data_IF_885456998298
#
_entry.id   IF_885456998298
#
_cell.length_a   1.000
_cell.length_b   1.000
_cell.length_c   1.000
_cell.angle_alpha   90.00
_cell.angle_beta   90.00
_cell.angle_gamma   90.00
#
_symmetry.space_group_name_H-M   'P 1'
#
loop_
_entity.id
_entity.type
_entity.pdbx_description
1 polymer ?
#
# COMPACT_ATOMS: atom_id res chain seq x y z
N UNK A 1 -3.16 7.35 2.70
CA UNK A 1 -3.61 5.94 3.15
C UNK A 1 -1.85 5.61 2.17
N UNK A 2 -1.00 4.50 3.20
CA UNK A 2 0.03 4.00 2.50
C UNK A 2 -0.27 2.65 2.00
N UNK A 3 0.42 1.67 1.18
CA UNK A 3 0.51 0.64 0.69
C UNK A 3 1.75 0.27 0.62
N UNK A 4 2.20 -0.96 1.10
CA UNK A 4 3.34 -1.63 1.13
C UNK A 4 3.29 -2.14 -0.65
N UNK A 5 5.09 -1.43 -1.49
CA UNK A 5 5.16 -1.72 -2.66
C UNK A 5 5.64 -3.05 -3.16
N UNK A 6 6.21 -3.44 -1.84
CA UNK A 6 6.84 -4.96 -1.98
C UNK A 6 6.87 -5.98 -0.87
N UNK A 7 6.71 -7.35 -0.64
CA UNK A 7 6.72 -8.11 0.48
C UNK A 7 8.00 -7.88 1.30
N UNK A 8 7.80 -7.48 2.62
CA UNK A 8 8.65 -7.38 3.52
C UNK A 8 8.74 -8.03 4.71
N UNK A 9 9.85 -9.44 4.71
CA UNK A 9 9.93 -10.27 6.12
C UNK A 9 11.13 -9.91 6.69
N UNK A 10 10.21 -9.65 8.30
CA UNK A 10 11.31 -9.67 9.50
C UNK A 10 11.18 -10.81 10.22
N UNK A 11 12.05 -10.97 11.30
CA UNK A 11 12.10 -12.23 12.45
C UNK A 11 12.89 -11.08 13.38
N UNK A 12 11.86 -12.05 14.67
CA UNK A 12 12.70 -11.42 16.27
C UNK A 12 12.23 -12.43 16.69
N UNK A 13 13.71 -13.21 17.37
CA UNK A 13 13.87 -14.21 18.68
C UNK A 13 13.66 -13.39 20.07
N UNK A 14 12.19 -14.29 20.79
CA UNK A 14 12.08 -13.78 22.22
C UNK A 14 12.63 -15.40 22.94
N UNK A 15 13.26 -15.58 23.89
CA UNK A 15 12.93 -16.76 24.67
C UNK A 15 13.06 -17.72 24.02
N UNK A 16 13.83 -18.21 23.24
CA UNK A 16 13.86 -19.64 22.26
C UNK A 16 12.43 -19.63 21.23
N UNK A 17 11.99 -18.65 21.52
CA UNK A 17 10.38 -19.12 20.19
C UNK A 17 11.22 -17.67 19.30
N UNK A 18 10.90 -17.95 18.11
CA UNK A 18 11.06 -17.61 16.87
C UNK A 18 9.62 -16.79 16.43
N UNK A 19 9.51 -15.71 15.94
CA UNK A 19 8.33 -14.68 15.28
C UNK A 19 9.14 -14.09 14.04
N UNK A 20 8.26 -14.61 12.72
CA UNK A 20 8.64 -14.34 11.40
C UNK A 20 7.11 -13.66 10.87
N UNK A 21 7.46 -12.10 10.85
CA UNK A 21 6.31 -11.19 10.16
C UNK A 21 6.64 -11.14 8.74
N UNK A 22 5.24 -11.55 8.10
CA UNK A 22 5.37 -11.22 6.32
C UNK A 22 4.09 -9.39 6.11
N UNK A 23 4.67 -8.73 5.95
CA UNK A 23 4.23 -7.47 5.27
C UNK A 23 4.28 -7.65 4.01
N UNK A 24 3.00 -8.31 3.13
CA UNK A 24 2.56 -8.22 1.77
C UNK A 24 1.23 -7.41 1.18
N UNK A 25 1.85 -6.68 0.17
CA UNK A 25 0.75 -5.91 -0.74
C UNK A 25 -0.73 -6.57 -1.03
N UNK A 26 -1.48 -6.30 -0.17
CA UNK A 26 -2.87 -7.11 -1.06
C UNK A 26 -3.90 -6.44 -1.14
N UNK A 27 -4.49 -6.23 -2.42
CA UNK A 27 -5.29 -5.37 -2.60
C UNK A 27 -6.26 -6.09 -3.16
N UNK A 28 -6.66 -7.98 -3.10
CA UNK A 28 -7.92 -8.45 -3.52
C UNK A 28 -8.30 -9.52 -1.61
N UNK A 29 -9.16 -9.42 -1.30
CA UNK A 29 -9.60 -10.06 -0.14
C UNK A 29 -9.67 -11.43 -0.70
N UNK A 30 -10.66 -11.78 -1.47
CA UNK A 30 -10.42 -13.36 -1.94
C UNK A 30 -9.56 -14.26 -2.12
N UNK A 31 -8.06 -13.33 -2.70
CA UNK A 31 -6.64 -14.01 -2.34
C UNK A 31 -6.46 -14.42 -1.33
N UNK A 32 -7.01 -14.69 0.16
CA UNK A 32 -6.94 -14.22 1.39
C UNK A 32 -5.57 -15.97 1.43
N UNK A 33 -6.67 -17.05 1.06
CA UNK A 33 -6.30 -18.04 1.30
C UNK A 33 -5.16 -18.59 0.63
N UNK A 34 -5.04 -18.50 -0.54
CA UNK A 34 -3.33 -18.44 -1.40
C UNK A 34 -2.33 -17.91 -0.37
N UNK A 35 -2.40 -16.27 -0.21
CA UNK A 35 -1.25 -15.65 0.36
C UNK A 35 -1.21 -16.40 1.63
N UNK A 36 -2.23 -16.76 2.77
CA UNK A 36 -1.87 -17.61 3.36
C UNK A 36 -1.25 -18.46 3.93
N UNK A 37 -1.44 -19.48 2.39
CA UNK A 37 -1.20 -20.82 2.91
C UNK A 37 0.30 -20.70 1.99
N UNK A 38 0.39 -19.50 1.57
CA UNK A 38 1.68 -19.33 0.44
C UNK A 38 2.60 -19.28 1.96
N UNK A 39 2.28 -18.23 2.88
CA UNK A 39 3.55 -17.97 3.97
C UNK A 39 3.24 -19.11 4.37
N UNK A 40 2.43 -20.12 4.96
CA UNK A 40 2.44 -21.27 5.92
C UNK A 40 3.46 -22.28 5.04
N UNK A 41 3.58 -22.29 3.91
CA UNK A 41 4.44 -23.31 3.11
C UNK A 41 6.46 -22.63 3.41
N UNK A 42 6.50 -20.87 3.27
CA UNK A 42 7.50 -20.43 3.50
C UNK A 42 8.17 -20.53 5.14
N UNK A 43 7.21 -20.79 5.87
CA UNK A 43 7.76 -20.55 6.80
C UNK A 43 6.77 -21.95 7.52
N UNK A 44 7.12 -22.97 7.13
CA UNK A 44 6.59 -24.23 7.57
C UNK A 44 6.85 -24.84 9.07
N UNK A 45 6.03 -25.67 9.48
CA UNK A 45 6.04 -26.20 10.98
C UNK A 45 5.66 -25.36 12.25
N UNK A 46 5.38 -23.86 12.11
CA UNK A 46 5.23 -22.86 13.07
C UNK A 46 3.96 -23.46 13.48
N UNK A 47 4.04 -23.04 15.01
CA UNK A 47 2.20 -23.59 15.63
C UNK A 47 1.64 -22.64 15.39
N UNK A 48 1.30 -21.25 15.00
CA UNK A 48 0.72 -20.62 14.51
C UNK A 48 1.25 -19.32 13.78
N UNK A 49 0.15 -18.92 12.80
CA UNK A 49 -0.01 -17.84 11.93
C UNK A 49 -1.33 -16.95 11.45
N UNK A 50 -1.09 -16.07 12.71
CA UNK A 50 -1.98 -14.80 13.28
C UNK A 50 -1.66 -14.21 12.47
N UNK A 51 -3.11 -13.56 11.71
CA UNK A 51 -2.91 -12.25 10.71
C UNK A 51 -3.70 -11.12 10.84
N UNK A 52 -3.67 -10.12 10.40
CA UNK A 52 -4.57 -9.27 9.81
C UNK A 52 -4.33 -8.30 8.07
N UNK A 53 -5.72 -8.00 7.76
CA UNK A 53 -5.50 -7.38 6.54
C UNK A 53 -6.48 -6.31 6.36
N UNK A 54 -6.48 -5.45 5.72
CA UNK A 54 -7.41 -4.12 5.32
C UNK A 54 -6.84 -3.97 3.70
N UNK A 55 -8.39 -4.06 3.25
CA UNK A 55 -8.48 -3.33 1.77
C UNK A 55 -9.40 -2.80 1.40
N UNK A 56 -9.72 -1.34 0.99
CA UNK A 56 -10.59 -0.58 1.53
C UNK A 56 -11.04 -0.64 2.75
N UNK A 57 -12.53 -0.74 2.56
CA UNK A 57 -13.60 -1.15 3.65
C UNK A 57 -13.06 -2.28 4.46
N UNK A 58 -12.93 -3.84 3.67
CA UNK A 58 -12.27 -4.58 4.29
C UNK A 58 -11.15 -5.03 5.28
N UNK A 59 -11.78 -5.79 6.50
CA UNK A 59 -10.85 -5.97 7.01
C UNK A 59 -11.39 -6.86 8.32
N UNK A 60 -10.26 -7.95 8.25
CA UNK A 60 -10.39 -9.16 9.01
C UNK A 60 -8.72 -9.61 10.04
N UNK A 61 -9.03 -10.13 10.50
CA UNK A 61 -7.90 -10.58 11.24
C UNK A 61 -8.22 -12.04 12.49
N UNK A 62 -7.37 -12.61 12.49
CA UNK A 62 -7.14 -14.26 13.05
C UNK A 62 -6.29 -13.93 13.87
N UNK A 63 -6.44 -14.98 15.63
CA UNK A 63 -5.40 -15.01 16.47
C UNK A 63 -4.41 -16.39 16.06
N UNK A 64 -5.09 -17.96 15.20
CA UNK A 64 -5.04 -18.69 14.44
C UNK A 64 -4.29 -19.78 15.95
N UNK A 65 -5.34 -19.80 16.62
CA UNK A 65 -5.36 -21.04 18.23
C UNK A 65 -4.22 -20.20 18.80
N UNK A 66 -3.31 -18.92 18.89
CA UNK A 66 -3.08 -17.97 20.22
C UNK A 66 -4.11 -17.85 21.03
N UNK A 67 -3.89 -17.29 22.26
CA UNK A 67 -4.87 -16.67 23.14
C UNK A 67 -5.44 -15.30 22.08
N UNK A 68 -6.77 -15.32 22.57
CA UNK A 68 -7.68 -14.23 21.89
C UNK A 68 -6.93 -13.09 22.48
N UNK A 69 -7.09 -12.14 21.28
CA UNK A 69 -6.63 -10.80 21.09
C UNK A 69 -4.72 -10.60 21.85
N UNK A 70 -4.06 -11.84 21.20
CA UNK A 70 -2.62 -11.77 21.74
C UNK A 70 -1.77 -11.25 20.28
N UNK A 71 -2.72 -11.24 19.06
CA UNK A 71 -2.21 -10.18 17.36
C UNK A 71 -2.92 -9.95 16.78
N UNK A 72 -3.28 -11.03 16.18
CA UNK A 72 -4.80 -10.11 15.00
C UNK A 72 -5.19 -8.60 15.03
N UNK A 73 -6.56 -8.67 16.07
CA UNK A 73 -7.09 -7.35 16.17
C UNK A 73 -6.07 -5.99 16.59
N UNK A 74 -4.92 -6.80 17.25
CA UNK A 74 -3.75 -5.38 17.73
C UNK A 74 -2.97 -5.38 15.81
N UNK A 75 -3.09 -5.99 15.32
CA UNK A 75 -2.40 -5.85 14.13
C UNK A 75 -3.12 -5.04 13.44
N UNK A 76 -4.65 -4.99 13.39
CA UNK A 76 -5.60 -3.84 12.35
C UNK A 76 -5.41 -2.63 13.20
N UNK A 77 -5.36 -2.66 14.52
CA UNK A 77 -5.18 -1.41 15.31
C UNK A 77 -4.11 -0.37 14.98
N UNK A 78 -2.74 -1.20 15.10
CA UNK A 78 -1.42 -0.99 14.60
C UNK A 78 -1.53 -0.44 13.12
N UNK A 79 -2.15 -1.04 11.77
CA UNK A 79 -2.25 -0.58 10.34
C UNK A 79 -2.82 0.25 10.94
N UNK A 80 -4.12 0.47 11.27
CA UNK A 80 -4.95 2.21 11.30
C UNK A 80 -4.17 3.27 11.89
N UNK A 81 -3.62 3.15 12.70
CA UNK A 81 -2.55 3.91 13.36
C UNK A 81 -1.37 4.34 12.74
N UNK A 82 -0.83 3.59 11.73
CA UNK A 82 -0.23 3.98 10.51
C UNK A 82 0.03 4.12 9.44
N UNK A 83 -1.97 4.46 9.13
CA UNK A 83 -2.29 4.49 7.79
C UNK A 83 -1.58 3.70 6.83
N UNK A 84 -1.90 2.56 7.42
CA UNK A 84 -1.61 0.88 6.40
C UNK A 84 -3.04 0.84 5.63
N UNK A 85 -2.85 0.64 4.50
CA UNK A 85 -4.00 -0.45 3.85
C UNK A 85 -3.10 -1.16 2.92
N UNK A 86 -4.50 -1.84 2.24
CA UNK A 86 -3.68 -2.69 0.59
C UNK A 86 -3.20 -3.51 1.46
N UNK A 87 -2.85 -4.18 2.39
CA UNK A 87 -2.00 -4.91 3.00
C UNK A 87 -2.30 -6.10 3.81
N UNK A 88 -1.45 -7.17 3.94
CA UNK A 88 -1.74 -8.53 4.74
C UNK A 88 -0.38 -8.38 5.57
N UNK A 89 -0.54 -8.16 6.87
CA UNK A 89 0.24 -8.77 7.99
C UNK A 89 0.10 -10.26 8.68
N UNK A 90 0.93 -11.20 8.32
CA UNK A 90 1.12 -12.80 8.61
C UNK A 90 2.05 -12.52 9.72
N UNK A 91 2.41 -13.17 10.95
CA UNK A 91 3.39 -13.44 11.67
C UNK A 91 3.06 -15.65 11.66
N UNK A 92 4.01 -16.14 11.54
CA UNK A 92 4.55 -17.67 12.00
C UNK A 92 5.05 -17.50 13.52
N UNK A 93 4.98 -18.12 13.98
CA UNK A 93 5.48 -17.70 15.46
C UNK A 93 6.27 -19.58 15.59
N UNK A 94 7.37 -19.96 16.04
CA UNK A 94 7.80 -21.63 16.52
C UNK A 94 8.04 -20.96 18.21
N UNK A 95 7.16 -21.77 19.03
CA UNK A 95 6.81 -21.71 20.15
C UNK A 95 8.83 -22.70 20.62
N UNK A 96 9.34 -21.45 21.45
CA UNK A 96 10.57 -22.38 22.14
C UNK A 96 10.36 -23.11 23.61
N UNK A 97 9.41 -23.77 23.69
CA UNK A 97 9.32 -24.21 24.73
C UNK A 97 8.83 -23.57 26.54
N UNK A 98 9.25 -22.17 26.18
CA UNK A 98 8.78 -21.24 27.30
C UNK A 98 7.60 -20.27 27.22
N UNK A 99 6.55 -20.64 28.11
CA UNK A 99 5.48 -19.61 27.61
C UNK A 99 5.89 -18.48 28.44
N UNK A 100 5.62 -17.27 27.47
CA UNK A 100 5.75 -16.03 27.66
C UNK A 100 4.98 -14.91 28.37
N UNK A 101 3.43 -15.75 28.69
CA UNK A 101 2.36 -15.06 29.58
C UNK A 101 1.48 -13.97 28.02
N UNK A 102 0.48 -13.69 28.58
CA UNK A 102 -0.28 -13.15 27.24
C UNK A 102 0.14 -11.28 27.21
N UNK A 103 0.80 -10.90 28.01
CA UNK A 103 1.06 -9.48 28.28
C UNK A 103 2.19 -9.51 26.74
N UNK A 104 3.61 -10.42 27.66
CA UNK A 104 4.78 -10.34 26.90
C UNK A 104 4.46 -10.66 25.41
N UNK A 105 3.52 -11.94 25.34
CA UNK A 105 3.22 -12.78 23.72
C UNK A 105 2.96 -11.57 23.03
N UNK A 106 1.71 -10.68 23.09
CA UNK A 106 1.29 -9.41 22.33
C UNK A 106 2.43 -8.46 22.07
N UNK A 107 3.02 -7.82 23.18
CA UNK A 107 4.15 -7.34 22.76
C UNK A 107 5.23 -7.59 21.87
N UNK A 108 5.38 -8.92 22.08
CA UNK A 108 6.40 -9.31 21.06
C UNK A 108 5.38 -9.46 19.85
N UNK A 109 4.68 -10.24 19.32
CA UNK A 109 3.60 -10.28 18.38
C UNK A 109 3.56 -8.56 17.16
N UNK A 110 3.52 -7.59 18.52
CA UNK A 110 3.02 -6.29 17.68
C UNK A 110 4.60 -6.10 17.62
N UNK A 111 5.96 -5.85 18.15
CA UNK A 111 6.98 -6.18 18.00
C UNK A 111 7.97 -6.61 16.56
N UNK A 112 7.73 -7.86 16.45
CA UNK A 112 7.25 -8.27 15.54
C UNK A 112 6.57 -7.69 13.78
N UNK A 113 5.75 -7.43 14.17
CA UNK A 113 4.93 -7.11 13.08
C UNK A 113 5.08 -5.52 12.73
N UNK A 114 5.73 -4.83 13.68
CA UNK A 114 5.92 -3.60 13.70
C UNK A 114 7.68 -3.48 12.65
N UNK A 115 8.20 -3.99 13.44
CA UNK A 115 9.64 -4.64 12.68
C UNK A 115 9.53 -4.43 11.17
N UNK A 116 8.47 -5.53 10.49
CA UNK A 116 8.40 -5.34 9.10
C UNK A 116 7.87 -4.52 8.38
N UNK A 117 6.41 -3.70 9.38
CA UNK A 117 6.13 -2.41 8.51
C UNK A 117 7.24 -1.28 8.24
N UNK A 118 7.73 -0.84 9.83
CA UNK A 118 8.39 -0.03 9.86
C UNK A 118 10.01 0.17 9.18
N UNK A 119 10.38 -1.02 8.64
CA UNK A 119 11.39 -1.14 7.51
C UNK A 119 10.73 -1.04 5.92
N UNK A 120 9.57 -1.96 6.15
CA UNK A 120 8.83 -1.69 4.76
C UNK A 120 8.92 -0.24 3.67
N UNK A 121 8.46 -0.82 2.31
CA UNK A 121 8.31 0.36 1.59
C UNK A 121 7.49 0.32 0.75
N UNK A 122 6.70 2.00 0.88
CA UNK A 122 5.51 2.24 0.43
C UNK A 122 5.13 2.92 -0.78
N UNK A 123 4.23 2.81 -1.44
CA UNK A 123 3.39 3.82 -1.89
C UNK A 123 2.48 4.69 -1.19
N UNK A 124 2.33 5.86 -1.24
CA UNK A 124 1.00 6.86 -0.90
C UNK A 124 0.13 6.32 -1.59
N UNK A 125 -1.82 6.36 -1.47
CA UNK A 125 -2.52 6.71 -2.15
C UNK A 125 -2.97 8.00 -2.19
N UNK A 126 -2.74 8.96 -3.36
CA UNK A 126 -3.17 10.01 -3.09
C UNK A 126 -4.56 9.72 -4.07
N UNK A 127 -5.81 10.67 -4.03
CA UNK A 127 -6.47 10.91 -5.01
C UNK A 127 -6.16 12.22 -6.09
N UNK A 128 -6.08 11.85 -7.82
CA UNK A 128 -5.99 13.16 -8.02
C UNK A 128 -6.94 13.55 -9.36
N UNK A 129 -7.29 14.71 -9.39
CA UNK A 129 -8.32 14.72 -10.50
C UNK A 129 -7.72 14.61 -12.01
N UNK A 130 -8.56 13.88 -12.81
CA UNK A 130 -7.96 13.71 -14.49
C UNK A 130 -8.59 14.54 -15.48
N UNK A 131 -7.92 15.20 -16.24
CA UNK A 131 -8.25 16.00 -17.29
C UNK A 131 -7.65 15.47 -18.48
N UNK A 132 -8.59 15.43 -19.24
CA UNK A 132 -8.12 15.51 -21.00
C UNK A 132 -8.04 16.69 -21.94
N UNK A 133 -6.90 16.60 -22.53
CA UNK A 133 -6.15 17.92 -23.08
C UNK A 133 -6.14 17.20 -24.29
N UNK A 134 -6.38 18.17 -25.69
CA UNK A 134 -5.75 17.89 -26.57
C UNK A 134 -4.93 19.32 -27.33
N UNK A 135 -3.55 18.94 -27.72
CA UNK A 135 -2.43 20.10 -27.98
C UNK A 135 -2.45 19.34 -28.98
N UNK A 136 -1.85 20.75 -29.86
CA UNK A 136 -1.00 20.56 -30.86
C UNK A 136 0.69 20.08 -30.41
N UNK A 137 1.44 19.53 -30.84
CA UNK A 137 3.15 19.12 -31.10
C UNK A 137 3.67 20.30 -30.17
N UNK A 138 3.60 20.95 -30.69
CA UNK A 138 4.54 22.51 -29.93
C UNK A 138 3.62 22.64 -28.76
N UNK A 139 2.71 22.38 -28.33
CA UNK A 139 1.37 22.38 -26.60
C UNK A 139 2.33 21.52 -26.01
N UNK A 140 2.61 20.41 -26.57
CA UNK A 140 2.56 19.04 -26.19
C UNK A 140 4.18 19.40 -25.10
N UNK A 141 5.13 19.97 -26.05
CA UNK A 141 6.39 19.69 -25.94
C UNK A 141 6.61 20.94 -24.80
N UNK A 142 5.66 21.97 -24.95
CA UNK A 142 5.97 23.07 -23.48
C UNK A 142 5.41 22.46 -22.33
N UNK A 143 3.95 21.70 -22.46
CA UNK A 143 3.48 21.19 -21.15
C UNK A 143 4.41 19.96 -20.97
N UNK A 144 5.09 19.16 -21.94
CA UNK A 144 5.80 18.18 -20.94
C UNK A 144 6.82 18.96 -20.26
N UNK A 145 7.88 19.96 -20.42
CA UNK A 145 8.68 20.33 -20.06
C UNK A 145 8.27 21.45 -18.44
N UNK A 146 6.95 22.17 -18.48
CA UNK A 146 6.40 22.89 -17.51
C UNK A 146 5.79 21.84 -16.16
N UNK A 147 4.53 20.99 -16.65
CA UNK A 147 4.15 20.00 -15.93
C UNK A 147 4.71 19.38 -15.10
N UNK A 148 5.60 18.56 -14.95
CA UNK A 148 6.36 18.08 -13.45
C UNK A 148 6.73 19.17 -12.53
N UNK A 149 6.88 20.72 -12.85
CA UNK A 149 7.48 21.67 -11.90
C UNK A 149 6.17 21.96 -11.22
N UNK A 150 4.69 22.14 -11.67
CA UNK A 150 3.70 22.11 -10.84
C UNK A 150 2.92 20.32 -10.26
N UNK A 151 3.44 19.69 -10.64
CA UNK A 151 2.91 18.06 -9.88
C UNK A 151 1.83 17.69 -10.91
N UNK A 152 1.78 17.76 -11.94
CA UNK A 152 1.02 17.54 -12.99
C UNK A 152 1.60 15.96 -13.86
N UNK A 153 1.17 15.34 -13.69
CA UNK A 153 1.30 13.71 -14.84
C UNK A 153 0.81 13.99 -16.03
N UNK A 154 1.76 13.45 -16.66
CA UNK A 154 0.86 12.61 -18.15
C UNK A 154 0.80 11.59 -17.53
N UNK A 155 -0.88 10.67 -17.37
CA UNK A 155 -1.07 9.41 -17.27
C UNK A 155 -1.43 8.58 -18.92
N UNK A 156 -1.58 9.02 -19.39
CA UNK A 156 -1.60 8.98 -21.26
C UNK A 156 -1.77 9.37 -21.78
N UNK A 157 -0.77 9.15 -23.23
CA UNK A 157 -0.40 10.13 -24.39
C UNK A 157 -0.76 9.24 -25.66
N UNK A 158 -1.59 9.43 -26.60
CA UNK A 158 -1.65 9.58 -28.09
C UNK A 158 -1.05 10.33 -28.86
N UNK A 159 -0.52 9.86 -29.84
CA UNK A 159 -0.20 10.82 -31.43
C UNK A 159 -0.87 10.20 -32.29
N UNK A 160 -1.93 11.77 -32.84
CA UNK A 160 -2.52 11.47 -34.09
C UNK A 160 -2.10 12.65 -34.66
N UNK A 161 -3.20 13.48 -35.39
CA UNK A 161 -3.04 14.51 -36.19
C UNK A 161 -2.84 16.07 -35.03
N UNK A 162 -3.67 15.39 -33.89
CA UNK A 162 -2.99 15.98 -32.37
C UNK A 162 -2.56 14.97 -31.53
N UNK A 163 -2.25 16.07 -30.30
CA UNK A 163 -2.10 15.10 -29.47
C UNK A 163 -3.02 15.10 -28.06
N UNK A 164 -3.69 14.05 -27.64
CA UNK A 164 -4.17 13.57 -26.69
C UNK A 164 -3.59 13.15 -25.49
N UNK A 165 -3.93 14.16 -24.57
CA UNK A 165 -3.17 13.47 -23.40
C UNK A 165 -4.22 13.36 -22.10
N UNK A 166 -4.05 12.43 -20.62
CA UNK A 166 -4.69 12.71 -19.54
C UNK A 166 -3.51 12.65 -18.77
N UNK A 167 -3.93 14.26 -18.02
CA UNK A 167 -3.08 14.94 -17.26
C UNK A 167 -3.56 14.34 -15.82
N UNK A 168 -3.14 14.09 -14.83
CA UNK A 168 -4.03 14.03 -13.39
C UNK A 168 -2.67 15.24 -12.75
N UNK A 169 -3.77 15.61 -11.33
CA UNK A 169 -3.10 16.84 -10.85
C UNK A 169 -4.33 17.09 -9.57
N UNK A 170 -3.84 18.41 -9.59
CA UNK A 170 -4.92 19.27 -8.71
C UNK A 170 -5.66 20.11 -9.60
N UNK A 171 -7.10 21.16 -8.98
CA UNK A 171 -8.34 21.56 -9.92
C UNK A 171 -7.19 22.93 -10.50
N UNK A 172 -5.96 22.63 -10.23
CA UNK A 172 -5.20 24.14 -11.29
C UNK A 172 -4.73 24.11 -12.68
N UNK A 173 -4.87 22.72 -13.01
CA UNK A 173 -4.54 22.08 -14.02
C UNK A 173 -4.92 23.83 -15.27
N UNK A 174 -6.34 23.53 -15.44
CA UNK A 174 -7.40 24.82 -16.57
C UNK A 174 -6.90 25.85 -16.56
N UNK A 175 -5.93 26.55 -15.55
CA UNK A 175 -5.29 27.82 -15.20
C UNK A 175 -4.25 27.50 -15.45
N UNK A 176 -3.06 26.69 -14.76
CA UNK A 176 -1.40 26.40 -15.74
C UNK A 176 -1.85 26.37 -16.68
N UNK A 177 -2.50 25.51 -17.60
CA UNK A 177 -2.76 25.68 -19.46
C UNK A 177 -2.86 26.69 -19.48
N UNK A 178 -3.48 27.67 -19.54
CA UNK A 178 -3.90 29.29 -19.64
C UNK A 178 -2.54 29.71 -19.24
N UNK A 179 -2.17 29.85 -18.58
CA UNK A 179 -0.55 30.81 -18.23
C UNK A 179 0.42 29.86 -19.00
N UNK A 180 0.11 29.01 -19.73
CA UNK A 180 1.28 28.67 -20.63
C UNK A 180 0.78 29.15 -22.12
N UNK A 181 0.05 29.55 -21.97
CA UNK A 181 -1.07 29.62 -23.96
C UNK A 181 -1.24 28.81 -24.16
N UNK A 182 -1.54 27.73 -23.93
CA UNK A 182 -2.10 26.30 -24.54
C UNK A 182 -3.79 27.01 -24.14
N UNK A 183 -4.41 26.41 -25.57
CA UNK A 183 -5.24 26.93 -26.05
C UNK A 183 -6.45 25.61 -26.09
N UNK A 184 -5.19 24.38 -26.13
CA UNK A 184 -6.41 23.56 -26.41
C UNK A 184 -7.29 22.88 -25.35
N UNK A 185 -8.45 22.19 -25.91
CA UNK A 185 -9.71 21.43 -25.21
C UNK A 185 -9.08 20.98 -23.54
N UNK A 186 -9.84 21.40 -22.93
CA UNK A 186 -9.21 21.02 -21.37
C UNK A 186 -10.32 20.39 -20.78
N UNK A 187 -10.77 18.93 -20.85
CA UNK A 187 -12.12 18.74 -19.61
C UNK A 187 -11.76 17.83 -18.95
N UNK A 188 -12.78 17.77 -17.48
CA UNK A 188 -12.34 16.94 -16.22
C UNK A 188 -13.04 15.47 -16.76
N UNK A 189 -12.30 14.93 -16.25
CA UNK A 189 -12.54 13.31 -16.71
C UNK A 189 -13.16 12.25 -14.89
N UNK A 190 -13.26 13.23 -14.29
CA UNK A 190 -13.53 12.71 -12.80
C UNK A 190 -11.54 12.44 -11.93
N UNK A 191 -12.03 11.96 -11.12
CA UNK A 191 -10.71 11.27 -9.93
C UNK A 191 -10.27 10.13 -10.81
N UNK A 192 -8.86 9.71 -9.88
CA UNK A 192 -8.49 8.03 -9.35
C UNK A 192 -7.41 8.79 -8.81
N UNK A 193 -7.21 7.88 -8.23
CA UNK A 193 -6.25 7.12 -7.37
C UNK A 193 -4.91 6.95 -7.83
N UNK A 194 -3.96 7.28 -7.58
CA UNK A 194 -2.66 7.21 -8.10
C UNK A 194 -1.84 7.25 -6.72
N UNK A 195 -0.41 6.74 -6.99
CA UNK A 195 0.18 5.93 -6.17
C UNK A 195 1.84 7.04 -6.50
N UNK A 196 1.96 7.05 -5.04
CA UNK A 196 3.50 8.09 -4.99
C UNK A 196 4.65 7.39 -4.19
N UNK A 197 5.24 7.30 -4.87
CA UNK A 197 6.81 6.80 -3.90
C UNK A 197 6.93 7.24 -2.59
N UNK A 198 7.31 7.10 -1.58
CA UNK A 198 7.44 7.45 -0.22
C UNK A 198 8.43 6.87 0.46
#
# INVERSE_FOLDING_TARGET
MKTPREENVKEIDVMASRFVSYLIPFTNPDDFEEQYARVKKLSPKADHYPYAYIVGDIQKSGDDGEPGGAAGRNYLHMMEEKGIGRALIVTARYFGGTKLGLPRLRRTFLEAAALAIDTGKYFEITMRKLFKVELSYREYEILKHYAPKDGIRFEKTLFGEKVEATLSGNDTIPSFLKKLAILGECSPLGEAETLEEI
#
